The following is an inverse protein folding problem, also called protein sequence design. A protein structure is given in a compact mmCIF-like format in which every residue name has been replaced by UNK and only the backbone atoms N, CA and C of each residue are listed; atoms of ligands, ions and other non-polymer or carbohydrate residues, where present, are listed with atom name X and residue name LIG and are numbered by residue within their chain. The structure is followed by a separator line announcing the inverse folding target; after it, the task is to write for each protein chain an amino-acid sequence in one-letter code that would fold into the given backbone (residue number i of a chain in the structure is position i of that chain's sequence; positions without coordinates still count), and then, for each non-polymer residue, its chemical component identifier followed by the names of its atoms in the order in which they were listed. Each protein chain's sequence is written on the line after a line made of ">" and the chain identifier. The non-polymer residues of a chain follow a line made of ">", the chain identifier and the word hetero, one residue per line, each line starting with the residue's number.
data_IF_516397038970
#
_entry.id   IF_516397038970
#
_cell.length_a   1.000
_cell.length_b   1.000
_cell.length_c   1.000
_cell.angle_alpha   90.00
_cell.angle_beta   90.00
_cell.angle_gamma   90.00
#
_symmetry.space_group_name_H-M   'P 1'
#
loop_
_entity.id
_entity.type
_entity.pdbx_description
1 polymer ?
#
# COMPACT_ATOMS: atom_id res chain seq x y z
N UNK A 1 21.02 35.09 40.26
CA UNK A 1 20.00 34.63 40.48
C UNK A 1 18.18 35.88 40.18
N UNK A 2 17.30 35.32 38.82
CA UNK A 2 16.97 34.43 39.20
C UNK A 2 16.68 33.24 37.71
N UNK A 3 16.63 31.97 38.00
CA UNK A 3 16.37 30.94 36.79
C UNK A 3 14.97 31.33 36.31
N UNK A 4 15.04 31.18 35.16
CA UNK A 4 13.89 31.37 33.88
C UNK A 4 13.29 29.72 34.11
N UNK A 5 12.48 29.86 35.15
CA UNK A 5 11.50 28.54 35.00
C UNK A 5 10.74 28.08 33.43
N UNK A 6 11.51 26.54 33.10
CA UNK A 6 10.90 26.11 32.24
C UNK A 6 9.13 26.02 32.15
N UNK A 7 7.98 26.11 30.95
CA UNK A 7 6.93 25.46 31.75
C UNK A 7 6.63 24.04 31.83
N UNK A 8 6.09 23.02 32.43
CA UNK A 8 5.69 21.78 32.35
C UNK A 8 4.86 21.59 30.95
N UNK A 9 5.53 20.65 30.58
CA UNK A 9 4.65 19.78 29.39
C UNK A 9 3.76 18.40 29.83
N UNK A 10 2.56 19.07 29.81
CA UNK A 10 1.79 17.77 30.17
C UNK A 10 1.84 16.70 29.44
N UNK A 11 1.96 15.25 30.24
CA UNK A 11 2.49 14.20 29.75
C UNK A 11 1.58 13.45 28.24
N UNK A 12 2.14 12.85 27.86
CA UNK A 12 2.13 12.17 26.68
C UNK A 12 0.83 10.92 27.50
N UNK A 13 -0.55 10.95 27.39
CA UNK A 13 -1.69 9.92 27.27
C UNK A 13 -1.35 9.03 25.68
N UNK A 14 -0.59 7.72 26.53
CA UNK A 14 -0.74 6.90 25.29
C UNK A 14 -1.77 6.43 24.80
N UNK A 15 -2.04 6.76 23.04
CA UNK A 15 -3.37 6.38 22.59
C UNK A 15 -3.44 5.10 22.56
N UNK A 16 -4.95 4.33 22.69
CA UNK A 16 -5.59 3.46 23.02
C UNK A 16 -5.16 2.24 21.82
N UNK A 17 -4.72 1.83 21.52
CA UNK A 17 -4.68 0.51 20.58
C UNK A 17 -5.97 0.48 19.74
N UNK A 18 -5.77 0.20 17.99
CA UNK A 18 -6.78 0.40 17.48
C UNK A 18 -7.30 -1.35 17.01
N UNK A 19 -8.84 -1.37 16.52
CA UNK A 19 -9.29 -2.41 16.57
C UNK A 19 -8.48 -3.55 15.46
N UNK A 20 -8.44 -4.56 16.02
CA UNK A 20 -7.84 -5.66 15.47
C UNK A 20 -8.53 -6.01 14.02
N UNK A 21 -7.65 -5.82 13.21
CA UNK A 21 -8.39 -6.39 11.47
C UNK A 21 -8.65 -7.59 11.38
N UNK A 22 -9.85 -7.78 11.00
CA UNK A 22 -10.62 -9.00 10.75
C UNK A 22 -9.40 -9.78 9.78
N UNK A 23 -9.49 -11.17 9.79
CA UNK A 23 -8.58 -12.47 9.63
C UNK A 23 -8.24 -11.87 8.08
N UNK A 24 -6.42 -12.06 7.54
CA UNK A 24 -6.40 -11.94 6.34
C UNK A 24 -7.18 -12.60 5.47
N UNK A 25 -7.01 -12.52 3.87
CA UNK A 25 -7.97 -13.38 2.63
C UNK A 25 -6.58 -14.50 2.48
N UNK A 26 -7.34 -15.49 2.28
CA UNK A 26 -6.05 -16.86 1.58
C UNK A 26 -4.76 -16.55 0.82
N UNK A 27 -5.18 -15.39 0.43
CA UNK A 27 -3.99 -15.02 -0.26
C UNK A 27 -2.87 -14.22 0.20
N UNK A 28 -3.54 -13.17 1.55
CA UNK A 28 -2.55 -12.82 2.60
C UNK A 28 -1.60 -14.12 3.15
N UNK A 29 -2.79 -15.08 3.92
CA UNK A 29 -2.24 -16.15 4.88
C UNK A 29 -0.74 -17.21 4.07
N UNK A 30 -0.87 -17.04 3.00
CA UNK A 30 0.49 -17.42 2.39
C UNK A 30 1.64 -16.41 2.15
N UNK A 31 1.43 -15.55 2.02
CA UNK A 31 2.34 -14.65 1.93
C UNK A 31 3.16 -14.71 3.46
N UNK A 32 2.00 -14.60 4.82
CA UNK A 32 2.72 -15.21 5.55
C UNK A 32 3.53 -16.21 6.10
N UNK A 33 3.10 -17.16 5.52
CA UNK A 33 3.51 -18.56 5.43
C UNK A 33 4.94 -18.41 5.09
N UNK A 34 5.60 -17.75 3.83
CA UNK A 34 6.32 -17.64 2.83
C UNK A 34 7.51 -16.32 4.03
N UNK A 35 7.06 -15.99 4.10
CA UNK A 35 7.93 -14.72 5.44
C UNK A 35 8.26 -16.12 6.73
N UNK A 36 7.81 -16.68 7.28
CA UNK A 36 8.49 -17.54 8.48
C UNK A 36 9.17 -18.76 7.55
N UNK A 37 9.60 -19.18 6.70
CA UNK A 37 10.50 -19.76 6.33
C UNK A 37 11.95 -19.33 6.45
N UNK A 38 12.20 -17.80 6.82
CA UNK A 38 13.76 -17.51 7.50
C UNK A 38 13.70 -17.34 8.88
N UNK A 39 12.77 -18.38 9.77
CA UNK A 39 13.01 -17.97 11.72
C UNK A 39 14.07 -18.29 11.96
N UNK A 40 15.47 -18.58 11.32
CA UNK A 40 16.60 -19.24 11.66
C UNK A 40 18.03 -18.06 12.14
N UNK A 41 17.80 -16.20 11.29
CA UNK A 41 18.72 -15.49 11.31
C UNK A 41 17.65 -14.02 11.59
N UNK A 42 18.39 -13.60 12.55
CA UNK A 42 17.81 -12.17 13.40
C UNK A 42 17.06 -11.19 11.85
N UNK A 43 15.79 -11.55 12.63
CA UNK A 43 14.87 -10.70 10.73
C UNK A 43 15.62 -9.23 10.78
N UNK A 44 16.41 -9.29 9.89
CA UNK A 44 16.80 -7.92 8.90
C UNK A 44 15.55 -8.10 8.29
N UNK A 45 14.80 -6.75 8.72
CA UNK A 45 13.83 -6.25 8.20
C UNK A 45 14.00 -5.38 6.80
N UNK A 46 14.35 -6.39 6.44
CA UNK A 46 14.60 -5.93 4.34
C UNK A 46 13.24 -5.33 3.78
N UNK A 47 13.65 -3.89 3.06
CA UNK A 47 12.52 -3.55 2.49
C UNK A 47 12.00 -4.50 1.21
N UNK A 48 10.71 -4.53 0.73
CA UNK A 48 10.11 -5.37 0.21
C UNK A 48 9.54 -4.50 -1.50
N UNK A 49 9.72 -5.10 -2.36
CA UNK A 49 9.73 -5.13 -3.64
C UNK A 49 8.63 -6.23 -4.02
N UNK A 50 7.33 -5.43 -4.75
CA UNK A 50 6.19 -6.28 -5.34
C UNK A 50 5.67 -5.86 -6.53
N UNK A 51 4.84 -6.29 -7.44
CA UNK A 51 4.00 -6.03 -8.50
C UNK A 51 2.98 -5.20 -7.66
N UNK A 52 2.70 -4.55 -9.04
CA UNK A 52 1.01 -3.47 -9.12
C UNK A 52 -0.04 -4.21 -8.11
N UNK A 53 0.20 -5.71 -8.50
CA UNK A 53 -1.43 -6.21 -8.27
C UNK A 53 -1.36 -6.63 -6.77
N UNK A 54 -0.16 -6.46 -5.91
CA UNK A 54 -0.02 -6.19 -4.76
C UNK A 54 -0.04 -5.18 -3.89
N UNK A 55 -0.14 -3.74 -4.65
CA UNK A 55 -0.35 -2.29 -4.13
C UNK A 55 -1.59 -2.03 -3.33
N UNK A 56 -2.44 -3.31 -2.95
CA UNK A 56 -3.15 -3.12 -2.11
C UNK A 56 -3.70 -2.50 -0.34
N UNK A 57 -4.07 -1.69 0.10
CA UNK A 57 -3.89 -1.05 0.95
C UNK A 57 -3.81 -1.79 2.38
N UNK A 58 -4.65 -3.03 2.65
CA UNK A 58 -4.52 -4.12 3.46
C UNK A 58 -3.07 -4.55 3.86
N UNK A 59 -3.01 -5.22 2.25
CA UNK A 59 -1.34 -5.48 2.37
C UNK A 59 -0.32 -4.36 3.01
N UNK A 60 -0.30 -3.13 2.58
CA UNK A 60 0.49 -2.31 3.00
C UNK A 60 0.48 -1.73 4.18
N UNK A 61 -0.78 -1.71 4.62
CA UNK A 61 -0.89 -1.30 6.21
C UNK A 61 -0.04 -2.31 6.91
N UNK A 62 -0.33 -3.89 6.88
CA UNK A 62 0.09 -5.10 7.59
C UNK A 62 1.83 -5.22 7.52
N UNK A 63 2.14 -4.46 5.76
CA UNK A 63 3.89 -3.97 5.95
C UNK A 63 4.42 -2.99 6.70
N UNK A 64 3.54 -2.30 6.99
CA UNK A 64 4.09 -0.64 7.86
C UNK A 64 3.87 -1.11 9.29
N UNK A 65 2.64 -2.11 9.15
CA UNK A 65 2.75 -2.38 10.96
C UNK A 65 4.05 -3.51 11.59
N UNK A 66 4.49 -4.11 10.48
CA UNK A 66 5.57 -5.19 10.57
C UNK A 66 6.98 -4.35 10.52
N UNK A 67 7.02 -3.13 10.38
CA UNK A 67 8.18 -2.26 9.84
C UNK A 67 9.17 -2.85 9.04
N UNK A 68 8.07 -3.00 7.81
CA UNK A 68 8.73 -3.41 6.38
C UNK A 68 8.34 -2.30 5.51
N UNK A 69 9.33 -1.69 4.84
CA UNK A 69 9.04 -0.61 4.11
C UNK A 69 8.62 -1.10 2.60
N UNK A 70 7.63 -1.04 1.97
CA UNK A 70 7.08 -1.39 1.28
C UNK A 70 7.12 -0.49 -0.24
N UNK A 71 8.14 -0.76 -1.16
CA UNK A 71 8.04 -0.55 -2.31
C UNK A 71 7.21 -1.53 -3.88
N UNK A 72 5.99 -0.89 -3.07
CA UNK A 72 5.12 -1.69 -4.16
C UNK A 72 4.38 -0.44 -5.00
N UNK A 73 4.25 -0.59 -6.19
CA UNK A 73 3.03 0.01 -7.02
C UNK A 73 1.60 0.45 -6.36
N UNK A 74 1.13 1.46 -5.99
CA UNK A 74 -0.27 1.85 -5.64
C UNK A 74 -0.67 1.66 -6.69
N UNK A 75 -2.22 0.76 -6.82
CA UNK A 75 -3.23 0.93 -7.79
C UNK A 75 -3.74 2.09 -7.61
N UNK A 76 -3.65 3.14 -8.37
CA UNK A 76 -4.64 4.40 -8.27
C UNK A 76 -5.65 4.38 -9.22
N UNK A 77 -6.88 4.36 -8.75
CA UNK A 77 -8.44 4.14 -9.63
C UNK A 77 -8.81 6.00 -9.45
N UNK A 78 -8.56 6.72 -9.10
CA UNK A 78 -8.57 8.23 -8.87
C UNK A 78 -9.34 9.03 -10.12
N UNK A 79 -8.79 8.52 -11.35
CA UNK A 79 -9.74 9.26 -12.71
C UNK A 79 -10.80 8.98 -12.93
N UNK A 80 -11.44 9.86 -12.09
CA UNK A 80 -13.21 10.57 -12.62
C UNK A 80 -13.39 11.45 -12.98
N UNK A 81 -13.96 11.99 -14.17
CA UNK A 81 -14.20 12.69 -15.08
C UNK A 81 -13.82 14.47 -14.67
N UNK A 82 -13.27 14.70 -15.24
CA UNK A 82 -12.53 16.05 -15.31
C UNK A 82 -13.31 16.99 -15.39
N UNK A 83 -14.46 17.20 -15.26
CA UNK A 83 -15.36 18.28 -14.93
C UNK A 83 -15.13 18.81 -13.70
N UNK A 84 -15.17 18.06 -12.55
CA UNK A 84 -15.13 18.54 -11.59
C UNK A 84 -14.16 18.25 -10.37
N UNK A 85 -13.86 19.04 -9.36
CA UNK A 85 -12.97 18.91 -8.23
C UNK A 85 -12.57 17.55 -7.66
N UNK A 86 -11.59 17.03 -8.02
CA UNK A 86 -10.83 15.40 -7.79
C UNK A 86 -10.80 15.68 -6.39
N UNK A 87 -10.37 14.13 -5.67
CA UNK A 87 -10.12 14.28 -4.63
C UNK A 87 -9.23 14.80 -4.22
N UNK A 88 -8.21 15.27 -5.43
CA UNK A 88 -6.81 16.00 -4.51
C UNK A 88 -6.67 17.16 -4.67
N UNK A 89 -8.19 17.92 -4.82
CA UNK A 89 -8.11 19.64 -4.68
C UNK A 89 -8.75 19.66 -3.22
N UNK A 90 -8.62 18.47 -2.31
CA UNK A 90 -9.19 18.02 -0.63
C UNK A 90 -8.22 17.98 0.16
N UNK A 91 -7.95 18.71 1.08
CA UNK A 91 -6.10 18.51 2.16
C UNK A 91 -6.91 17.78 3.29
N UNK A 92 -6.41 16.84 3.21
CA UNK A 92 -6.50 15.72 4.66
C UNK A 92 -5.87 16.45 5.62
N UNK A 93 -6.14 16.47 6.88
CA UNK A 93 -5.73 16.70 8.26
C UNK A 93 -5.89 15.66 9.07
N UNK A 94 -5.02 15.12 9.55
CA UNK A 94 -4.83 13.66 9.83
C UNK A 94 -4.84 13.67 11.77
N UNK A 95 -4.34 14.91 12.16
CA UNK A 95 -4.50 15.17 13.27
C UNK A 95 -6.42 15.22 13.69
N UNK A 96 -6.78 15.99 13.67
CA UNK A 96 -8.37 16.28 13.44
C UNK A 96 -9.28 15.40 12.63
N UNK A 97 -8.88 14.65 11.76
CA UNK A 97 -9.77 13.64 11.03
C UNK A 97 -10.87 14.62 10.40
N UNK A 98 -10.40 15.01 9.72
CA UNK A 98 -11.21 16.08 8.88
C UNK A 98 -10.25 16.56 7.25
N UNK A 99 -10.89 16.71 6.26
CA UNK A 99 -10.77 17.27 5.01
C UNK A 99 -11.30 18.55 5.20
N UNK A 100 -10.46 19.47 4.32
CA UNK A 100 -10.35 21.07 3.89
C UNK A 100 -10.73 20.89 2.59
N UNK A 101 -11.73 21.46 1.72
CA UNK A 101 -12.23 21.65 0.69
C UNK A 101 -11.26 23.05 0.17
N UNK A 102 -11.25 23.29 -1.06
CA UNK A 102 -10.57 24.71 -1.97
C UNK A 102 -11.17 26.18 -0.97
N UNK A 103 -12.25 25.94 -0.52
CA UNK A 103 -12.70 27.02 0.02
C UNK A 103 -12.62 27.27 1.70
N UNK A 104 -11.41 26.56 2.34
CA UNK A 104 -11.32 25.66 3.60
C UNK A 104 -12.09 25.30 4.47
N UNK A 105 -13.76 25.02 3.80
CA UNK A 105 -14.66 24.70 4.78
C UNK A 105 -14.37 23.19 4.89
N UNK A 106 -14.51 22.73 6.59
CA UNK A 106 -14.64 21.43 6.69
C UNK A 106 -15.45 20.57 6.65
N UNK A 107 -14.84 19.32 6.05
CA UNK A 107 -15.64 17.80 5.62
C UNK A 107 -15.14 17.10 7.10
N UNK A 108 -16.32 16.71 7.25
CA UNK A 108 -16.31 16.05 8.84
C UNK A 108 -16.63 14.57 8.97
N UNK A 109 -15.87 13.84 9.18
CA UNK A 109 -16.34 12.03 9.36
C UNK A 109 -17.82 11.73 9.43
N UNK A 110 -18.13 11.15 8.72
CA UNK A 110 -19.80 10.48 9.16
C UNK A 110 -20.16 8.95 8.82
N UNK A 111 -19.27 8.31 9.39
CA UNK A 111 -19.02 6.81 9.12
C UNK A 111 -18.27 5.98 8.18
N UNK A 112 -17.94 4.53 8.73
CA UNK A 112 -17.31 4.03 8.21
C UNK A 112 -18.50 2.72 7.66
N UNK A 113 -18.30 2.46 5.85
CA UNK A 113 -19.17 1.33 5.81
C UNK A 113 -18.02 0.09 5.78
N UNK A 114 -18.42 -0.49 6.44
CA UNK A 114 -17.25 -1.77 7.07
C UNK A 114 -16.95 -2.81 6.19
N UNK A 115 -18.17 -3.46 5.26
CA UNK A 115 -18.31 -3.92 4.20
C UNK A 115 -16.50 -3.99 2.94
N UNK A 116 -16.84 -2.29 2.88
CA UNK A 116 -16.01 -1.82 1.60
C UNK A 116 -14.49 -1.39 2.46
N UNK A 117 -14.40 -1.08 3.94
CA UNK A 117 -13.70 -0.49 4.86
C UNK A 117 -13.46 0.74 4.39
N UNK A 118 -14.73 1.49 3.72
CA UNK A 118 -14.82 3.03 3.01
C UNK A 118 -15.23 4.60 4.48
N UNK A 119 -14.28 5.12 4.54
CA UNK A 119 -14.81 6.13 5.55
C UNK A 119 -15.44 7.37 4.57
N UNK A 120 -16.05 7.69 5.11
CA UNK A 120 -17.63 9.15 4.21
C UNK A 120 -17.11 10.48 4.80
N UNK A 121 -16.89 10.94 4.48
CA UNK A 121 -16.44 12.80 4.89
C UNK A 121 -17.64 13.76 3.87
N UNK A 122 -18.18 14.52 4.68
CA UNK A 122 -19.17 15.10 4.46
C UNK A 122 -18.94 16.68 4.67
N UNK A 123 -19.33 17.80 4.23
CA UNK A 123 -19.08 18.83 4.48
C UNK A 123 -20.92 19.44 4.79
N UNK A 124 -20.82 20.70 5.47
CA UNK A 124 -22.28 21.44 6.11
C UNK A 124 -22.72 21.71 4.56
N UNK A 125 -24.39 21.57 4.66
CA UNK A 125 -25.09 22.14 3.43
C UNK A 125 -25.21 23.80 3.72
N UNK A 126 -25.11 24.69 4.23
CA UNK A 126 -24.82 25.80 4.44
C UNK A 126 -23.66 25.99 4.09
N UNK A 127 -22.37 25.61 4.56
CA UNK A 127 -21.33 26.02 3.91
C UNK A 127 -21.48 25.51 1.94
N UNK A 128 -22.15 25.07 1.73
CA UNK A 128 -21.78 24.67 0.21
C UNK A 128 -22.97 25.71 -0.34
N UNK A 129 -24.55 26.36 0.48
CA UNK A 129 -25.29 26.44 -0.06
C UNK A 129 -25.09 28.15 -0.78
N UNK A 130 -23.88 28.63 -0.38
CA UNK A 130 -23.69 30.08 -0.92
C UNK A 130 -22.30 30.23 -1.12
N UNK A 131 -21.81 28.83 -1.52
CA UNK A 131 -20.57 28.87 -1.82
C UNK A 131 -20.11 28.85 -3.11
N UNK A 132 -19.32 30.15 -4.12
CA UNK A 132 -19.24 30.26 -5.31
C UNK A 132 -18.54 29.43 -5.78
N UNK A 133 -17.56 28.36 -5.59
CA UNK A 133 -17.22 27.09 -6.31
C UNK A 133 -17.72 25.66 -6.24
N UNK A 134 -19.18 26.30 -5.73
CA UNK A 134 -20.02 25.11 -6.26
C UNK A 134 -20.40 24.48 -7.43
N UNK A 135 -20.03 25.32 -8.31
CA UNK A 135 -20.69 24.48 -9.72
C UNK A 135 -19.46 23.69 -10.36
N UNK A 136 -18.53 23.81 -9.75
CA UNK A 136 -16.82 23.48 -10.32
C UNK A 136 -16.99 22.08 -9.17
N UNK A 137 -17.52 22.03 -8.20
CA UNK A 137 -17.27 21.17 -6.57
C UNK A 137 -18.37 20.16 -7.05
N UNK A 138 -19.61 19.91 -6.70
CA UNK A 138 -20.54 19.12 -6.70
C UNK A 138 -22.19 19.85 -7.13
N UNK A 139 -22.68 19.18 -8.12
CA UNK A 139 -24.13 18.84 -8.82
C UNK A 139 -25.23 18.99 -7.24
N UNK A 140 -24.06 18.41 -6.28
CA UNK A 140 -25.06 17.66 -4.73
C UNK A 140 -25.84 18.77 -3.94
N UNK A 141 -26.36 18.56 -3.24
CA UNK A 141 -26.59 19.65 -1.38
C UNK A 141 -25.61 20.13 -0.93
N UNK A 142 -24.50 18.77 -0.97
CA UNK A 142 -23.12 18.96 0.08
C UNK A 142 -22.25 17.70 -0.90
N UNK A 143 -20.86 18.88 -0.65
CA UNK A 143 -19.72 17.68 -1.07
C UNK A 143 -19.63 16.50 -0.25
N UNK A 144 -19.11 15.52 -0.64
CA UNK A 144 -18.98 14.15 0.04
C UNK A 144 -17.39 14.07 -0.52
N UNK A 145 -16.23 12.83 0.38
CA UNK A 145 -15.11 12.54 -0.05
C UNK A 145 -15.30 11.04 0.53
N UNK A 146 -14.58 10.07 -0.01
CA UNK A 146 -14.78 8.50 0.40
C UNK A 146 -12.95 8.81 0.39
N UNK A 147 -12.67 8.14 1.64
CA UNK A 147 -10.95 8.12 1.93
C UNK A 147 -11.11 6.56 2.57
N UNK A 148 -10.22 5.30 2.14
CA UNK A 148 -10.11 3.98 2.40
C UNK A 148 -9.81 4.08 3.67
N UNK A 149 -9.63 3.22 4.51
CA UNK A 149 -9.13 2.90 6.16
C UNK A 149 -8.23 2.85 5.92
N UNK A 150 -7.59 2.15 5.03
CA UNK A 150 -5.91 2.00 4.61
C UNK A 150 -5.65 2.87 3.51
N UNK A 151 -6.08 3.99 3.49
CA UNK A 151 -5.69 5.38 2.57
C UNK A 151 -4.12 6.10 3.44
N UNK A 152 -3.96 5.72 4.72
CA UNK A 152 -2.78 6.51 5.02
C UNK A 152 -1.79 5.04 4.59
N UNK A 153 -1.54 4.10 4.58
CA UNK A 153 -1.05 2.92 4.54
C UNK A 153 -0.22 3.92 3.11
N UNK A 154 -1.41 3.26 2.42
CA UNK A 154 -1.29 4.57 0.43
C UNK A 154 -0.49 5.43 0.20
N UNK A 155 -0.92 6.53 1.19
CA UNK A 155 -0.11 7.82 1.06
C UNK A 155 1.36 7.53 1.33
N UNK A 156 1.65 6.86 2.33
CA UNK A 156 3.36 6.32 2.65
C UNK A 156 4.13 6.19 1.75
N UNK A 157 3.01 5.16 0.70
CA UNK A 157 3.92 4.52 -0.12
C UNK A 157 3.91 5.15 -1.47
N UNK A 158 3.04 6.22 -1.22
CA UNK A 158 3.32 7.20 -2.40
C UNK A 158 4.35 7.90 -2.44
N UNK A 159 4.75 8.39 -0.78
CA UNK A 159 5.35 9.18 -0.49
C UNK A 159 7.16 8.46 -1.09
N UNK A 160 7.16 7.08 -0.89
CA UNK A 160 7.95 6.53 -1.49
C UNK A 160 8.28 6.87 -2.82
N UNK A 161 7.31 6.53 -3.36
CA UNK A 161 7.33 6.56 -4.82
C UNK A 161 8.63 8.03 -5.15
N UNK A 162 9.41 7.40 -7.00
CA UNK A 162 10.86 8.53 -6.81
C UNK A 162 11.70 8.44 -5.92
N UNK A 163 11.93 8.09 -4.33
CA UNK A 163 13.26 7.98 -3.67
C UNK A 163 13.91 6.80 -4.25
N UNK A 164 15.62 7.09 -4.14
CA UNK A 164 16.62 6.08 -4.98
C UNK A 164 16.22 4.53 -4.40
N UNK A 165 15.59 4.76 -3.55
CA UNK A 165 15.76 3.37 -2.71
C UNK A 165 14.37 2.56 -3.67
N UNK A 166 13.27 3.26 -3.84
CA UNK A 166 12.46 2.93 -5.19
C UNK A 166 13.03 2.67 -6.33
N UNK A 167 14.02 3.09 -6.82
CA UNK A 167 14.27 3.36 -7.83
C UNK A 167 15.01 2.16 -7.87
N UNK A 168 15.80 2.08 -6.85
CA UNK A 168 16.66 0.36 -6.72
C UNK A 168 15.71 -0.88 -6.65
N UNK A 169 14.79 -0.40 -5.55
CA UNK A 169 14.02 -1.94 -5.44
C UNK A 169 13.28 -2.15 -7.33
N UNK A 170 12.46 -0.93 -7.94
CA UNK A 170 11.85 -1.35 -9.18
C UNK A 170 13.04 -2.13 -10.39
N UNK A 171 14.52 -1.43 -10.12
CA UNK A 171 15.47 -2.57 -11.24
C UNK A 171 15.76 -3.49 -10.38
N UNK A 172 15.26 -3.85 -9.12
CA UNK A 172 15.61 -5.41 -8.66
C UNK A 172 14.43 -6.32 -9.28
N UNK A 173 13.33 -5.48 -9.12
CA UNK A 173 12.08 -6.36 -9.61
C UNK A 173 12.12 -6.42 -10.58
N UNK A 174 12.69 -5.66 -12.06
CA UNK A 174 13.06 -6.58 -13.18
C UNK A 174 13.92 -7.81 -13.16
N UNK A 175 14.98 -7.84 -12.24
CA UNK A 175 15.40 -9.38 -11.95
C UNK A 175 14.31 -10.62 -12.22
N UNK A 176 13.36 -10.98 -11.05
CA UNK A 176 12.41 -11.69 -11.09
C UNK A 176 11.71 -11.63 -12.19
N UNK A 177 11.02 -10.91 -13.27
CA UNK A 177 10.34 -10.91 -14.19
C UNK A 177 11.46 -11.35 -15.61
N UNK A 178 12.71 -11.13 -15.55
CA UNK A 178 13.73 -11.84 -16.15
C UNK A 178 13.44 -13.37 -16.03
N UNK A 179 13.81 -13.93 -14.97
CA UNK A 179 13.91 -15.27 -14.73
C UNK A 179 12.20 -15.81 -14.78
N UNK A 180 11.04 -15.38 -14.50
CA UNK A 180 9.86 -15.68 -14.93
C UNK A 180 9.54 -15.91 -16.77
N UNK A 181 10.76 -14.90 -17.30
CA UNK A 181 10.55 -14.58 -18.61
C UNK A 181 11.15 -15.94 -19.21
N UNK A 182 12.45 -16.22 -18.71
CA UNK A 182 13.42 -17.65 -18.98
C UNK A 182 12.55 -18.65 -18.94
N UNK A 183 11.88 -19.10 -17.85
CA UNK A 183 11.22 -20.47 -17.12
C UNK A 183 10.14 -20.67 -18.03
N UNK A 184 9.66 -19.43 -18.08
CA UNK A 184 8.34 -19.54 -19.60
C UNK A 184 8.48 -19.72 -20.78
N UNK A 185 9.41 -18.70 -21.51
CA UNK A 185 10.23 -19.26 -22.74
C UNK A 185 11.20 -20.00 -23.08
N UNK A 186 12.08 -20.32 -22.21
CA UNK A 186 13.31 -21.44 -22.69
C UNK A 186 12.83 -22.41 -22.13
N UNK A 187 12.54 -22.70 -20.37
CA UNK A 187 11.84 -24.05 -20.07
C UNK A 187 10.81 -24.53 -20.36
N UNK A 188 9.70 -23.95 -20.91
CA UNK A 188 8.48 -23.98 -21.36
C UNK A 188 7.64 -24.25 -20.52
N UNK A 189 7.82 -23.54 -19.73
CA UNK A 189 6.85 -23.44 -18.42
C UNK A 189 6.00 -22.47 -18.08
N UNK A 190 4.90 -22.77 -19.29
CA UNK A 190 3.76 -21.87 -19.71
C UNK A 190 2.73 -22.47 -18.89
N UNK A 191 2.25 -23.82 -18.73
CA UNK A 191 1.50 -24.84 -18.04
C UNK A 191 1.84 -25.50 -17.30
N UNK A 192 1.66 -25.85 -15.91
CA UNK A 192 1.84 -27.01 -15.18
C UNK A 192 0.96 -28.25 -15.48
N UNK A 193 2.08 -29.38 -15.63
CA UNK A 193 1.35 -30.91 -15.91
C UNK A 193 0.94 -31.26 -14.98
N UNK A 194 1.14 -31.39 -13.45
CA UNK A 194 0.64 -31.75 -12.40
C UNK A 194 -0.58 -30.67 -11.74
N UNK A 195 -1.40 -31.43 -11.17
CA UNK A 195 -2.77 -30.74 -10.58
C UNK A 195 -2.68 -30.40 -9.49
N UNK A 196 -2.97 -29.86 -8.55
CA UNK A 196 -3.26 -29.50 -7.32
C UNK A 196 -2.24 -28.31 -6.90
N UNK A 197 -2.18 -28.45 -5.61
CA UNK A 197 -0.85 -27.24 -4.88
C UNK A 197 0.22 -27.76 -4.77
N UNK A 198 0.22 -29.08 -4.47
CA UNK A 198 1.45 -30.00 -4.34
C UNK A 198 2.37 -30.16 -5.57
N UNK A 199 1.41 -30.72 -6.73
CA UNK A 199 2.59 -30.69 -8.01
C UNK A 199 2.99 -29.91 -8.53
N UNK A 200 2.21 -28.59 -8.55
CA UNK A 200 2.81 -27.32 -8.62
C UNK A 200 3.68 -26.88 -8.12
N UNK A 201 3.98 -27.09 -6.69
CA UNK A 201 4.83 -26.81 -5.80
C UNK A 201 6.39 -27.35 -6.38
N UNK A 202 5.91 -28.57 -6.85
CA UNK A 202 7.33 -29.55 -6.92
C UNK A 202 7.82 -28.97 -8.64
N UNK A 203 6.67 -28.95 -9.72
CA UNK A 203 7.29 -28.46 -10.66
C UNK A 203 7.99 -27.11 -10.59
N UNK A 204 7.52 -26.15 -9.94
CA UNK A 204 8.29 -25.21 -9.79
C UNK A 204 9.59 -25.10 -9.21
N UNK A 205 9.92 -25.80 -8.24
CA UNK A 205 11.00 -26.05 -7.19
C UNK A 205 11.80 -27.07 -8.63
N UNK A 206 11.84 -27.42 -8.87
CA UNK A 206 12.34 -28.42 -9.73
C UNK A 206 12.86 -27.65 -11.00
N UNK A 207 12.01 -26.33 -11.86
CA UNK A 207 12.25 -25.68 -12.85
C UNK A 207 13.08 -24.16 -12.20
N UNK A 208 13.08 -24.17 -10.95
CA UNK A 208 13.91 -23.57 -10.23
C UNK A 208 15.62 -23.42 -10.17
N UNK A 209 15.06 -25.03 -9.02
CA UNK A 209 16.77 -25.98 -9.52
C UNK A 209 17.33 -25.78 -11.14
N UNK A 210 16.57 -26.21 -11.97
CA UNK A 210 17.27 -26.17 -12.77
C UNK A 210 18.24 -24.74 -13.28
N UNK A 211 16.99 -24.13 -13.05
CA UNK A 211 17.33 -22.57 -13.57
C UNK A 211 18.53 -21.91 -13.14
N UNK A 212 18.92 -22.49 -11.58
CA UNK A 212 20.08 -22.12 -11.08
C UNK A 212 21.06 -22.84 -11.28
N UNK A 213 21.54 -23.83 -11.87
CA UNK A 213 22.17 -24.46 -12.65
C UNK A 213 23.17 -24.43 -13.34
N UNK A 214 21.49 -23.79 -14.35
CA UNK A 214 22.25 -22.66 -15.73
C UNK A 214 22.94 -21.59 -15.23
N UNK A 215 22.55 -20.73 -14.33
CA UNK A 215 23.25 -19.63 -13.73
C UNK A 215 24.34 -19.73 -13.10
N UNK A 216 24.74 -21.47 -12.68
CA UNK A 216 25.80 -21.12 -11.93
C UNK A 216 26.89 -21.45 -13.18
N UNK A 217 26.38 -22.50 -14.10
CA UNK A 217 27.05 -23.50 -15.11
C UNK A 217 27.35 -21.97 -16.25
N UNK A 218 26.62 -20.79 -16.43
CA UNK A 218 26.88 -19.75 -17.20
C UNK A 218 28.05 -19.04 -16.47
N UNK A 219 27.83 -18.67 -15.55
CA UNK A 219 29.15 -18.19 -14.46
C UNK A 219 30.74 -18.66 -14.39
N UNK A 220 30.46 -19.81 -14.06
CA UNK A 220 31.53 -20.56 -14.76
C UNK A 220 32.50 -20.69 -15.73
N UNK A 221 31.38 -21.09 -17.08
CA UNK A 221 32.49 -21.02 -18.44
C UNK A 221 33.16 -19.23 -18.40
N UNK A 222 34.30 -20.06 -19.02
CA UNK A 222 35.02 -19.02 -19.97
C UNK A 222 34.66 -18.14 -20.58
N UNK A 223 34.94 -16.25 -20.31
CA UNK A 223 34.56 -15.50 -21.46
C UNK A 223 34.48 -15.64 -23.34
#
# INVERSE_FOLDING_TARGET
>A
MPERQAPDVPGHRAGKPGPRLSQPSRRLRRVRAQAAVHDGQAARRYPLAADKAYGNGPLLGWLIDQDITPHVPVIDRTRQRDDFFTRDAFRYDRNANVYHCPNDKLLTYRGTVQASQVRAYRSRPADCAACALKPQCTTARQRAVTRLVTEDARDQVRALSGTEASIRARQRRKRIERVFGHLKRNLNLRSLKLRGLNGAAEEFTMAAAAYNLQLLANRAAPA
#
